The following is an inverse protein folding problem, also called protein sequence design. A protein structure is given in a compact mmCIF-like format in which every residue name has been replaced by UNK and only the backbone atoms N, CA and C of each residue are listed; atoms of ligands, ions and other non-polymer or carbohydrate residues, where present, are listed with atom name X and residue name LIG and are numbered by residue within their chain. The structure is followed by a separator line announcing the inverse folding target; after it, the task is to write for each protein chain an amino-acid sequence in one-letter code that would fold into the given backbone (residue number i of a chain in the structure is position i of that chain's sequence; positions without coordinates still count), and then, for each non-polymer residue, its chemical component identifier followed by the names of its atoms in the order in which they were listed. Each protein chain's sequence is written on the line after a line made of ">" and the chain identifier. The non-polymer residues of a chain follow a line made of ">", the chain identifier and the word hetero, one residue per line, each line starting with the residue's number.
data_IF_292571769995
#
_entry.id   IF_292571769995
#
_cell.length_a   1.000
_cell.length_b   1.000
_cell.length_c   1.000
_cell.angle_alpha   90.00
_cell.angle_beta   90.00
_cell.angle_gamma   90.00
#
_symmetry.space_group_name_H-M   'P 1'
#
loop_
_entity.id
_entity.type
_entity.pdbx_description
1 polymer ?
#
# COMPACT_ATOMS: atom_id res chain seq x y z
N UNK A 1 -23.56 -11.87 -6.55
CA UNK A 1 -24.30 -11.87 -8.10
C UNK A 1 -23.47 -12.71 -9.22
N UNK A 2 -24.65 -14.37 -9.31
CA UNK A 2 -24.16 -14.69 -10.37
C UNK A 2 -24.63 -14.35 -11.77
N UNK A 3 -23.28 -14.27 -12.81
CA UNK A 3 -23.66 -13.47 -14.26
C UNK A 3 -24.08 -14.93 -15.00
N UNK A 4 -25.22 -14.78 -15.84
CA UNK A 4 -25.54 -16.08 -16.29
C UNK A 4 -24.49 -15.96 -17.65
N UNK A 5 -24.53 -17.44 -18.36
CA UNK A 5 -24.06 -17.63 -19.40
C UNK A 5 -24.29 -16.85 -20.97
N UNK A 6 -25.07 -15.76 -20.76
CA UNK A 6 -26.10 -15.21 -21.68
C UNK A 6 -25.32 -13.88 -21.77
N UNK A 7 -24.72 -13.30 -20.57
CA UNK A 7 -24.09 -12.43 -19.77
C UNK A 7 -22.32 -12.08 -20.62
N UNK A 8 -22.29 -13.31 -20.82
CA UNK A 8 -20.27 -13.41 -21.42
C UNK A 8 -20.63 -13.13 -22.87
N UNK A 9 -21.41 -13.79 -23.97
CA UNK A 9 -21.99 -13.47 -25.20
C UNK A 9 -22.28 -11.72 -25.26
N UNK A 10 -22.69 -11.26 -24.78
CA UNK A 10 -23.13 -9.60 -24.97
C UNK A 10 -21.30 -9.00 -24.90
N UNK A 11 -21.09 -9.45 -23.80
CA UNK A 11 -19.20 -8.92 -23.47
C UNK A 11 -18.18 -9.05 -24.32
N UNK A 12 -18.62 -9.95 -25.50
CA UNK A 12 -17.71 -10.65 -26.35
C UNK A 12 -18.02 -9.02 -27.47
N UNK A 13 -19.05 -9.73 -27.77
CA UNK A 13 -19.60 -9.06 -28.69
C UNK A 13 -19.18 -6.80 -28.42
N UNK A 14 -19.63 -6.62 -27.42
CA UNK A 14 -18.86 -5.33 -27.28
C UNK A 14 -17.36 -5.18 -27.42
N UNK A 15 -16.73 -5.90 -26.78
CA UNK A 15 -15.06 -6.45 -26.81
C UNK A 15 -14.63 -6.05 -28.32
N UNK A 16 -15.34 -6.94 -29.16
CA UNK A 16 -14.99 -7.35 -30.42
C UNK A 16 -15.27 -5.86 -31.20
N UNK A 17 -16.33 -5.16 -31.19
CA UNK A 17 -17.04 -4.17 -32.05
C UNK A 17 -15.37 -2.70 -31.31
N UNK A 18 -15.49 -2.64 -29.79
CA UNK A 18 -14.40 -1.73 -29.58
C UNK A 18 -13.12 -1.92 -29.92
N UNK A 19 -12.86 -3.04 -30.36
CA UNK A 19 -11.59 -2.92 -31.23
C UNK A 19 -11.31 -3.06 -32.40
N UNK A 20 -12.57 -2.95 -33.08
CA UNK A 20 -12.77 -2.22 -34.57
C UNK A 20 -12.56 -0.70 -34.76
N UNK A 21 -12.46 0.21 -33.22
CA UNK A 21 -12.90 1.18 -33.49
C UNK A 21 -11.25 1.95 -33.05
N UNK A 22 -10.26 2.05 -33.55
CA UNK A 22 -8.88 2.69 -33.15
C UNK A 22 -9.14 3.64 -32.32
N UNK A 23 -9.74 4.87 -33.01
CA UNK A 23 -10.30 5.72 -32.08
C UNK A 23 -10.87 5.80 -30.59
N UNK A 24 -11.18 4.46 -30.09
CA UNK A 24 -11.24 4.13 -28.59
C UNK A 24 -10.16 4.42 -27.72
N UNK A 25 -9.68 5.75 -27.44
CA UNK A 25 -8.82 5.56 -26.68
C UNK A 25 -8.87 4.54 -25.30
N UNK A 26 -8.16 3.70 -25.49
CA UNK A 26 -8.31 2.28 -24.43
C UNK A 26 -7.49 3.22 -23.30
N UNK A 27 -8.65 3.37 -22.13
CA UNK A 27 -8.76 3.53 -20.72
C UNK A 27 -8.03 1.84 -20.00
N UNK A 28 -6.78 1.39 -20.21
CA UNK A 28 -6.43 0.30 -19.42
C UNK A 28 -6.51 0.95 -17.52
N UNK A 29 -7.94 0.20 -17.29
CA UNK A 29 -7.64 0.11 -15.94
C UNK A 29 -6.80 -0.63 -15.38
N UNK A 30 -5.40 0.04 -14.48
CA UNK A 30 -4.32 -0.78 -13.93
C UNK A 30 -4.86 -0.78 -12.89
N UNK A 31 -5.06 -2.13 -12.34
CA UNK A 31 -4.94 -2.54 -10.90
C UNK A 31 -3.62 -2.29 -10.42
N UNK A 32 -3.61 -1.21 -9.48
CA UNK A 32 -2.50 -1.01 -8.55
C UNK A 32 -3.03 -1.46 -6.96
N UNK A 33 -2.35 -2.47 -6.48
CA UNK A 33 -2.23 -3.36 -5.23
C UNK A 33 -2.33 -1.98 -4.18
N UNK A 34 -3.43 -1.45 -3.74
CA UNK A 34 -3.39 -0.83 -2.52
C UNK A 34 -3.91 -1.14 -1.45
N UNK A 35 -3.29 -0.87 -0.50
CA UNK A 35 -3.95 -0.89 1.24
C UNK A 35 -4.30 0.01 1.80
N UNK A 36 -5.78 -0.13 2.47
CA UNK A 36 -6.58 0.84 2.71
C UNK A 36 -7.38 0.95 4.21
N UNK A 37 -6.29 1.78 5.00
CA UNK A 37 -6.63 1.44 6.25
C UNK A 37 -7.42 2.77 7.21
N UNK A 38 -8.53 3.31 7.22
CA UNK A 38 -9.01 3.80 7.72
C UNK A 38 -9.24 5.54 6.68
N UNK A 39 -7.68 6.10 7.16
CA UNK A 39 -7.39 7.22 6.54
C UNK A 39 -6.16 7.38 5.57
N UNK A 40 -5.89 6.11 6.05
CA UNK A 40 -4.48 6.13 5.21
C UNK A 40 -4.73 5.11 4.00
N UNK A 41 -3.82 5.29 3.02
CA UNK A 41 -3.54 4.96 1.33
C UNK A 41 -2.24 4.14 1.38
N UNK A 42 -1.93 3.30 0.92
CA UNK A 42 -0.65 2.90 0.71
C UNK A 42 -0.68 1.78 -0.51
N UNK A 43 -0.02 2.59 -1.52
CA UNK A 43 -0.09 2.40 -2.93
C UNK A 43 1.56 1.69 -2.99
N UNK A 44 1.07 -0.37 -3.21
CA UNK A 44 2.67 -0.86 -3.08
C UNK A 44 3.22 -1.18 -4.41
N UNK A 45 2.64 -1.01 -5.39
CA UNK A 45 3.26 -0.54 -6.46
C UNK A 45 3.50 0.57 -6.60
N UNK A 46 3.54 1.94 -6.82
CA UNK A 46 4.63 2.69 -6.12
C UNK A 46 4.97 3.50 -5.26
N UNK A 47 4.84 2.90 -4.08
CA UNK A 47 5.51 2.92 -2.93
C UNK A 47 5.24 3.99 -2.27
N UNK A 48 3.72 4.60 -2.38
CA UNK A 48 3.29 5.60 -2.06
C UNK A 48 2.40 5.38 -1.19
N UNK A 49 2.38 6.54 -0.12
CA UNK A 49 1.74 6.70 1.14
C UNK A 49 0.76 7.97 1.30
N UNK A 50 -0.26 7.59 1.36
CA UNK A 50 -1.57 8.59 1.63
C UNK A 50 -2.12 8.61 2.97
N UNK A 51 -1.76 10.11 3.43
CA UNK A 51 -2.64 10.06 5.19
C UNK A 51 -3.35 10.93 5.18
N UNK A 52 -4.69 11.03 5.17
CA UNK A 52 -5.82 12.04 5.13
C UNK A 52 -5.66 12.93 3.86
N UNK A 53 -5.52 12.08 2.63
CA UNK A 53 -5.16 12.60 1.54
C UNK A 53 -4.12 13.46 0.86
N UNK A 54 -3.17 13.61 2.02
CA UNK A 54 -2.01 14.00 1.68
C UNK A 54 -0.88 12.58 1.35
N UNK A 55 0.22 13.41 0.88
CA UNK A 55 1.10 12.41 -0.06
C UNK A 55 2.14 12.09 1.90
N UNK A 56 2.53 11.10 2.68
CA UNK A 56 3.51 11.18 3.08
C UNK A 56 5.07 10.86 2.80
N UNK A 57 6.01 11.40 2.69
CA UNK A 57 7.13 10.49 2.44
C UNK A 57 8.03 10.29 3.73
N UNK A 58 8.45 8.88 3.14
CA UNK A 58 9.33 7.87 4.44
C UNK A 58 9.83 7.46 3.90
N UNK A 59 10.81 7.11 4.52
CA UNK A 59 11.87 6.72 4.05
C UNK A 59 12.13 4.91 3.42
N UNK A 60 13.14 4.32 2.81
CA UNK A 60 12.81 3.29 2.34
C UNK A 60 12.45 2.06 3.80
N UNK A 61 13.57 2.21 4.70
CA UNK A 61 13.41 1.38 5.78
C UNK A 61 11.92 1.92 6.89
N UNK A 62 10.72 2.84 6.73
CA UNK A 62 9.91 3.64 7.23
C UNK A 62 8.80 2.79 6.54
N UNK A 63 9.02 3.38 5.24
CA UNK A 63 8.06 2.54 4.31
C UNK A 63 7.83 1.03 5.19
N UNK A 64 8.64 0.34 4.73
CA UNK A 64 8.77 -1.45 5.01
C UNK A 64 8.35 -2.12 6.30
N UNK A 65 8.72 -1.11 7.02
CA UNK A 65 7.92 -0.97 8.67
C UNK A 65 6.45 -0.58 8.28
N UNK A 66 6.18 -0.12 7.90
CA UNK A 66 4.87 0.41 7.55
C UNK A 66 4.07 -0.59 6.77
N UNK A 67 3.93 -1.08 5.71
CA UNK A 67 4.03 -2.02 5.23
C UNK A 67 3.70 -3.30 6.04
N UNK A 68 4.84 -3.76 6.56
CA UNK A 68 4.70 -5.13 7.65
C UNK A 68 3.74 -4.40 8.53
N UNK A 69 3.94 -3.83 9.31
CA UNK A 69 2.44 -3.45 10.40
C UNK A 69 0.87 -3.80 9.78
N UNK A 70 0.89 -2.60 8.51
CA UNK A 70 -0.41 -2.73 7.50
C UNK A 70 -0.91 -4.53 7.92
N UNK A 71 0.05 -5.14 7.10
CA UNK A 71 -0.35 -6.31 6.64
C UNK A 71 -0.98 -6.85 7.92
N UNK A 72 -0.14 -7.09 9.03
CA UNK A 72 0.10 -7.49 10.32
C UNK A 72 -0.70 -6.83 11.57
N UNK A 73 -1.80 -5.95 10.79
CA UNK A 73 -2.75 -4.95 11.98
C UNK A 73 -3.14 -6.14 12.15
N UNK A 74 -3.43 -5.51 13.71
CA UNK A 74 -4.09 -6.70 15.07
C UNK A 74 -3.04 -7.64 15.85
N UNK A 75 -2.13 -8.02 15.13
CA UNK A 75 -1.23 -8.66 15.74
C UNK A 75 0.35 -7.92 16.25
N UNK A 76 0.48 -8.69 17.18
CA UNK A 76 1.40 -7.87 18.26
C UNK A 76 2.84 -8.56 17.44
N UNK A 77 3.36 -7.95 17.35
CA UNK A 77 5.00 -8.37 16.26
C UNK A 77 6.43 -7.88 17.69
N UNK A 78 7.48 -8.70 17.35
CA UNK A 78 8.48 -8.00 18.50
C UNK A 78 9.69 -7.44 17.45
N UNK A 79 10.90 -6.76 18.23
CA UNK A 79 11.57 -5.90 17.41
C UNK A 79 12.05 -6.50 16.50
N UNK A 80 12.69 -7.83 17.29
CA UNK A 80 13.33 -9.36 16.53
C UNK A 80 12.51 -9.51 15.34
N UNK A 81 11.47 -9.47 15.14
CA UNK A 81 10.65 -10.37 14.08
C UNK A 81 10.22 -9.17 12.89
N UNK A 82 10.43 -7.83 13.47
CA UNK A 82 10.18 -6.64 12.67
C UNK A 82 11.42 -6.55 11.43
N UNK A 83 12.98 -6.54 12.79
CA UNK A 83 13.75 -6.55 12.07
C UNK A 83 14.23 -7.40 11.24
N UNK A 84 14.13 -9.03 11.51
CA UNK A 84 14.21 -9.88 10.55
C UNK A 84 13.68 -9.61 8.90
N UNK A 85 11.89 -9.47 9.14
CA UNK A 85 11.61 -9.16 8.38
C UNK A 85 12.00 -7.59 7.12
N UNK A 86 11.95 -6.68 7.71
CA UNK A 86 12.61 -5.46 7.46
C UNK A 86 14.23 -5.13 6.79
N UNK A 87 15.25 -6.05 7.61
CA UNK A 87 16.43 -6.18 7.50
C UNK A 87 16.94 -7.53 6.56
N UNK A 88 16.04 -7.90 6.80
CA UNK A 88 16.76 -9.89 5.69
C UNK A 88 17.70 -10.41 6.83
N UNK A 89 18.03 -10.07 7.69
CA UNK A 89 18.97 -10.70 8.58
C UNK A 89 18.65 -11.08 10.15
N UNK A 90 19.53 -11.88 10.70
CA UNK A 90 19.31 -12.43 12.22
C UNK A 90 19.80 -11.46 13.09
N UNK A 91 18.34 -10.80 13.94
CA UNK A 91 18.80 -10.01 14.97
C UNK A 91 20.06 -10.11 15.91
N UNK A 92 20.99 -9.27 15.95
CA UNK A 92 22.26 -9.27 16.58
C UNK A 92 22.17 -8.56 17.76
N UNK A 93 21.11 -8.04 18.89
CA UNK A 93 21.15 -7.32 20.18
C UNK A 93 20.74 -6.17 20.15
N UNK A 94 20.66 -5.40 18.95
CA UNK A 94 20.27 -4.02 18.47
C UNK A 94 18.92 -3.77 17.94
N UNK A 95 17.97 -4.53 17.60
CA UNK A 95 17.27 -4.52 16.70
C UNK A 95 16.29 -3.59 17.15
N UNK A 96 15.86 -3.80 18.94
CA UNK A 96 14.71 -2.96 19.28
C UNK A 96 15.43 -1.28 19.45
N UNK A 97 16.72 -0.70 19.56
CA UNK A 97 16.83 0.23 19.44
C UNK A 97 17.02 0.98 17.59
N UNK A 98 17.41 0.09 16.56
CA UNK A 98 17.18 0.70 15.30
C UNK A 98 15.51 0.76 14.84
N UNK A 99 15.03 -0.59 15.40
CA UNK A 99 13.34 -0.70 15.05
C UNK A 99 12.95 0.50 15.63
N UNK A 100 12.93 0.78 17.12
CA UNK A 100 12.32 1.84 17.82
C UNK A 100 12.82 3.06 17.16
N UNK A 101 13.94 3.54 16.72
CA UNK A 101 14.20 5.02 16.07
C UNK A 101 13.51 5.05 15.09
N UNK A 102 13.39 3.95 13.69
CA UNK A 102 12.25 4.18 12.59
C UNK A 102 11.08 4.37 13.22
N UNK A 103 10.51 3.66 14.16
CA UNK A 103 8.88 3.78 14.30
C UNK A 103 8.74 5.00 14.95
N UNK A 104 9.62 5.52 15.88
CA UNK A 104 9.60 6.67 16.40
C UNK A 104 9.34 7.77 15.37
N UNK A 105 10.64 7.83 14.35
CA UNK A 105 10.19 9.01 12.80
C UNK A 105 9.09 8.31 12.30
N UNK A 106 8.44 7.28 12.02
CA UNK A 106 7.84 7.00 11.36
C UNK A 106 6.33 7.75 12.29
N UNK A 107 6.45 7.70 13.33
CA UNK A 107 4.92 8.62 14.20
C UNK A 107 5.43 9.61 14.02
N UNK A 108 6.42 10.31 13.90
CA UNK A 108 6.56 12.15 13.70
C UNK A 108 5.92 12.36 12.45
N UNK A 109 6.44 11.29 11.48
CA UNK A 109 6.14 11.53 10.25
C UNK A 109 4.56 12.00 9.92
N UNK A 110 3.82 10.84 10.67
CA UNK A 110 2.08 10.78 10.43
C UNK A 110 1.46 12.01 11.31
N UNK A 111 2.22 12.50 12.83
CA UNK A 111 2.13 13.27 13.34
C UNK A 111 1.99 14.75 13.12
N UNK A 112 3.04 15.22 12.42
CA UNK A 112 3.34 16.65 11.26
C UNK A 112 2.71 16.74 10.32
N UNK A 113 2.31 16.11 9.77
CA UNK A 113 1.06 15.72 8.32
C UNK A 113 -0.06 16.45 8.93
N UNK A 114 -0.45 15.79 10.36
CA UNK A 114 -1.75 15.68 10.87
C UNK A 114 -1.83 17.40 11.60
N UNK A 115 -0.88 18.15 11.80
CA UNK A 115 -1.20 19.32 12.45
C UNK A 115 -0.93 20.95 11.51
N UNK A 116 -0.58 20.23 10.16
CA UNK A 116 -0.19 21.30 9.39
C UNK A 116 -1.57 22.10 8.78
N UNK A 117 -2.83 21.63 9.39
CA UNK A 117 -4.29 21.98 9.29
C UNK A 117 -4.74 22.70 9.83
N UNK A 118 -5.13 23.68 9.71
CA UNK A 118 -5.55 25.09 10.63
C UNK A 118 -6.93 24.61 10.60
#
# INVERSE_FOLDING_TARGET
>A
MEFKAQDSTAFDDMLAFVKQHPDFEKLEISYEPTLSLSSLEINLSRRRVINNGQEIELTVKEYDILCLLAANKGRVLTYEQIYDKVWGEISAGNEKDTVGFYIRNLRKNFVIQTLTFP
#
